data_IF_966499143020
#
_entry.id   IF_966499143020
#
_cell.length_a   1.000
_cell.length_b   1.000
_cell.length_c   1.000
_cell.angle_alpha   90.00
_cell.angle_beta   90.00
_cell.angle_gamma   90.00
#
_symmetry.space_group_name_H-M   'P 1'
#
loop_
_entity.id
_entity.type
_entity.pdbx_description
1 polymer ?
#
# COMPACT_ATOMS: atom_id res chain seq x y z
N UNK A 1 22.17 18.59 -27.99
CA UNK A 1 21.59 18.00 -26.58
C UNK A 1 20.77 17.39 -27.52
N UNK A 2 20.61 15.71 -27.73
CA UNK A 2 19.69 15.12 -27.60
C UNK A 2 18.67 15.06 -26.51
N UNK A 3 17.78 15.74 -26.05
CA UNK A 3 17.04 15.82 -25.04
C UNK A 3 16.48 13.76 -25.04
N UNK A 4 17.39 13.17 -24.23
CA UNK A 4 16.80 11.59 -24.27
C UNK A 4 15.10 11.79 -23.19
N UNK A 5 14.71 11.19 -23.42
CA UNK A 5 13.20 11.09 -22.99
C UNK A 5 13.16 10.10 -22.05
N UNK A 6 12.38 10.54 -20.82
CA UNK A 6 12.72 9.37 -19.41
C UNK A 6 11.51 8.53 -19.82
N UNK A 7 12.13 6.96 -19.53
CA UNK A 7 11.60 5.84 -19.64
C UNK A 7 10.42 5.95 -18.36
N UNK A 8 9.37 5.08 -19.14
CA UNK A 8 7.89 5.28 -17.89
C UNK A 8 7.67 3.71 -17.35
N UNK A 9 6.96 4.00 -15.72
CA UNK A 9 6.64 2.92 -15.85
C UNK A 9 5.27 3.01 -15.19
N UNK A 10 4.04 2.19 -16.17
CA UNK A 10 3.29 2.23 -16.02
C UNK A 10 2.43 1.50 -15.13
N UNK A 11 1.66 1.47 -13.53
CA UNK A 11 1.55 0.36 -12.69
C UNK A 11 0.11 0.59 -12.67
N UNK A 12 -0.34 -0.70 -12.65
CA UNK A 12 -1.94 -0.83 -12.21
C UNK A 12 -1.68 -2.15 -11.18
N UNK A 13 -3.44 -1.89 -10.42
CA UNK A 13 -3.51 -3.00 -9.12
C UNK A 13 -4.75 -3.45 -9.38
N UNK A 14 -5.13 -4.80 -9.47
CA UNK A 14 -6.35 -5.14 -9.18
C UNK A 14 -6.30 -5.74 -7.76
N UNK A 15 -7.67 -5.71 -7.45
CA UNK A 15 -8.19 -6.20 -6.28
C UNK A 15 -8.98 -7.90 -6.50
N UNK A 16 -9.04 -9.22 -5.58
CA UNK A 16 -9.85 -10.43 -5.77
C UNK A 16 -11.17 -10.12 -6.60
N UNK A 17 -12.08 -9.24 -6.07
CA UNK A 17 -13.16 -8.58 -6.73
C UNK A 17 -13.54 -8.32 -8.14
N UNK A 18 -12.47 -7.83 -8.69
CA UNK A 18 -12.14 -6.98 -10.00
C UNK A 18 -11.69 -7.82 -10.71
N UNK A 19 -10.97 -9.42 -10.54
CA UNK A 19 -10.11 -9.98 -11.49
C UNK A 19 -11.93 -10.51 -12.26
N UNK A 20 -13.31 -10.48 -11.23
CA UNK A 20 -14.19 -11.33 -11.64
C UNK A 20 -14.88 -10.80 -13.04
N UNK A 21 -14.61 -9.27 -12.98
CA UNK A 21 -15.18 -8.95 -14.08
C UNK A 21 -14.23 -7.92 -15.77
N UNK A 22 -12.63 -8.40 -15.16
CA UNK A 22 -11.90 -7.96 -16.26
C UNK A 22 -11.69 -6.65 -16.60
N UNK A 23 -12.54 -5.89 -16.85
CA UNK A 23 -12.63 -4.51 -17.61
C UNK A 23 -12.06 -3.53 -16.42
N UNK A 24 -11.65 -3.82 -15.58
CA UNK A 24 -11.43 -2.71 -14.40
C UNK A 24 -9.78 -2.47 -14.71
N UNK A 25 -9.18 -3.59 -15.35
CA UNK A 25 -7.81 -3.88 -15.28
C UNK A 25 -7.78 -3.08 -16.68
N UNK A 26 -8.04 -3.08 -17.62
CA UNK A 26 -8.27 -2.58 -19.33
C UNK A 26 -8.09 -1.06 -18.97
N UNK A 27 -9.30 -0.83 -18.39
CA UNK A 27 -9.46 0.70 -17.87
C UNK A 27 -8.36 1.66 -17.72
N UNK A 28 -7.97 0.69 -16.22
CA UNK A 28 -6.81 1.55 -15.53
C UNK A 28 -5.12 1.88 -16.90
N UNK A 29 -5.40 1.03 -17.36
CA UNK A 29 -3.93 0.86 -18.39
C UNK A 29 -4.28 1.66 -19.47
N UNK A 30 -5.96 1.67 -20.26
CA UNK A 30 -5.96 3.10 -20.93
C UNK A 30 -5.56 4.18 -20.47
N UNK A 31 -6.45 4.63 -19.10
CA UNK A 31 -6.31 5.74 -18.05
C UNK A 31 -4.72 5.96 -18.64
N UNK A 32 -3.94 5.41 -17.76
CA UNK A 32 -2.45 5.59 -17.60
C UNK A 32 -1.66 5.74 -18.79
N UNK A 33 -1.89 4.86 -20.15
CA UNK A 33 -1.63 4.89 -21.58
C UNK A 33 -2.10 6.77 -22.05
N UNK A 34 -3.49 6.79 -21.94
CA UNK A 34 -3.95 8.48 -22.34
C UNK A 34 -3.39 9.57 -21.52
N UNK A 35 -2.73 9.00 -20.27
CA UNK A 35 -1.66 10.48 -19.42
C UNK A 35 -0.74 10.50 -20.00
N UNK A 36 -0.15 9.23 -20.67
CA UNK A 36 1.04 9.07 -20.42
C UNK A 36 1.37 10.31 -22.62
N UNK A 37 0.98 9.74 -23.10
CA UNK A 37 0.54 10.04 -24.35
C UNK A 37 0.01 11.73 -24.36
N UNK A 38 -0.74 12.27 -23.33
CA UNK A 38 -1.24 13.28 -23.49
C UNK A 38 -0.23 14.49 -23.23
N UNK A 39 0.69 14.17 -21.91
CA UNK A 39 1.91 14.64 -21.09
C UNK A 39 2.98 14.40 -22.06
N UNK A 40 3.48 13.36 -22.55
CA UNK A 40 5.10 13.45 -23.09
C UNK A 40 5.95 14.32 -23.31
N UNK A 41 5.43 15.15 -24.21
CA UNK A 41 6.15 16.24 -24.68
C UNK A 41 6.17 16.99 -23.29
N UNK A 42 5.30 17.63 -22.81
CA UNK A 42 5.59 18.29 -21.25
C UNK A 42 6.23 17.87 -20.27
N UNK A 43 6.36 16.86 -20.05
CA UNK A 43 6.78 16.15 -18.71
C UNK A 43 8.61 15.31 -19.18
N UNK A 44 8.51 15.44 -20.96
CA UNK A 44 9.94 14.69 -20.69
C UNK A 44 9.25 12.99 -21.04
N UNK A 45 8.84 12.48 -21.40
CA UNK A 45 8.17 10.88 -20.98
C UNK A 45 8.39 10.42 -22.48
N UNK A 46 9.13 8.98 -22.63
CA UNK A 46 9.31 8.54 -23.80
C UNK A 46 7.82 7.04 -23.87
N UNK A 47 7.17 7.71 -25.09
CA UNK A 47 5.74 7.03 -25.19
C UNK A 47 6.09 5.58 -25.54
N UNK A 48 7.52 5.09 -26.32
CA UNK A 48 7.79 4.14 -26.72
C UNK A 48 8.85 2.99 -25.99
N UNK A 49 9.29 3.96 -24.98
CA UNK A 49 10.05 2.83 -24.32
C UNK A 49 9.47 3.15 -22.25
N UNK A 50 8.43 2.16 -22.51
CA UNK A 50 7.62 2.22 -21.30
C UNK A 50 7.35 0.69 -20.85
N UNK A 51 6.93 0.40 -19.86
CA UNK A 51 7.26 -0.86 -18.80
C UNK A 51 5.39 -0.51 -18.30
N UNK A 52 4.77 -1.60 -18.08
CA UNK A 52 3.35 -2.35 -17.77
C UNK A 52 3.59 -3.37 -16.32
N UNK A 53 3.54 -2.97 -15.58
CA UNK A 53 3.53 -3.92 -14.22
C UNK A 53 2.01 -3.73 -13.66
N UNK A 54 2.10 -4.93 -13.38
CA UNK A 54 0.51 -5.21 -12.89
C UNK A 54 0.69 -6.53 -11.67
N UNK A 55 0.06 -5.36 -10.34
CA UNK A 55 -0.06 -6.47 -9.78
C UNK A 55 -1.92 -6.98 -9.34
N UNK A 56 -1.41 -8.31 -9.06
CA UNK A 56 -2.85 -9.03 -8.67
C UNK A 56 -3.20 -9.11 -7.31
N UNK A 57 -4.02 -8.14 -6.51
CA UNK A 57 -3.89 -8.33 -5.36
C UNK A 57 -4.81 -9.80 -4.68
N UNK A 58 -4.40 -10.84 -4.49
CA UNK A 58 -4.96 -12.24 -4.32
C UNK A 58 -4.83 -12.45 -3.32
N UNK A 59 -3.78 -11.64 -2.29
CA UNK A 59 -3.58 -11.81 -0.80
C UNK A 59 -3.96 -10.70 -0.05
N UNK A 60 -5.03 -11.29 0.85
CA UNK A 60 -4.97 -10.50 1.83
C UNK A 60 -4.72 -10.78 3.42
N UNK A 61 -3.20 -11.42 3.29
CA UNK A 61 -2.03 -11.69 3.96
C UNK A 61 -1.08 -10.60 4.04
N UNK A 62 -1.01 -9.38 5.57
CA UNK A 62 -0.10 -8.40 5.36
C UNK A 62 1.06 -8.21 4.41
N UNK A 63 1.56 -7.35 3.66
CA UNK A 63 2.44 -7.08 2.84
C UNK A 63 3.12 -7.55 1.57
N UNK A 64 2.27 -8.35 1.21
CA UNK A 64 2.14 -9.17 0.11
C UNK A 64 2.71 -8.27 -1.30
N UNK A 65 1.91 -7.10 -1.68
CA UNK A 65 2.32 -6.32 -2.74
C UNK A 65 4.00 -5.79 -2.95
N UNK A 66 4.39 -5.54 -1.66
CA UNK A 66 5.65 -5.59 -1.61
C UNK A 66 6.61 -6.78 -1.61
N UNK A 67 6.50 -8.32 -1.29
CA UNK A 67 6.76 -9.42 -1.53
C UNK A 67 7.90 -9.77 -2.77
N UNK A 68 8.83 -10.13 -2.71
CA UNK A 68 9.60 -10.34 -4.22
C UNK A 68 9.03 -10.79 -5.37
N UNK A 69 7.22 -11.74 -5.03
CA UNK A 69 7.12 -12.04 -6.78
C UNK A 69 6.05 -10.50 -6.45
N UNK A 70 5.68 -9.23 -6.22
CA UNK A 70 5.12 -8.30 -6.74
C UNK A 70 5.64 -7.66 -7.88
N UNK A 71 4.67 -7.02 -9.20
CA UNK A 71 5.70 -6.42 -10.12
C UNK A 71 6.32 -4.90 -9.62
N UNK A 72 5.39 -4.37 -8.40
CA UNK A 72 6.20 -3.18 -7.88
C UNK A 72 7.49 -3.29 -7.36
N UNK A 73 7.29 -4.81 -6.24
CA UNK A 73 8.65 -4.90 -5.65
C UNK A 73 9.65 -5.21 -6.60
N UNK A 74 9.68 -5.92 -7.72
CA UNK A 74 10.26 -6.10 -8.69
C UNK A 74 11.25 -4.82 -9.17
N UNK A 75 10.26 -3.82 -9.66
CA UNK A 75 10.77 -2.64 -9.89
C UNK A 75 11.60 -1.91 -8.70
N UNK A 76 11.36 -1.78 -7.87
CA UNK A 76 12.21 -1.44 -6.20
C UNK A 76 13.57 -1.85 -6.23
N UNK A 77 13.68 -3.24 -6.32
CA UNK A 77 14.94 -3.95 -6.23
C UNK A 77 15.41 -3.91 -7.42
N UNK A 78 15.08 -3.90 -8.95
CA UNK A 78 15.64 -2.92 -9.94
C UNK A 78 16.73 -1.59 -9.60
N UNK A 79 15.72 -0.92 -9.42
CA UNK A 79 15.86 0.54 -8.54
C UNK A 79 17.43 0.79 -7.40
N UNK A 80 16.99 -0.19 -6.49
CA UNK A 80 18.08 -0.44 -5.63
C UNK A 80 19.43 -0.95 -6.22
N UNK A 81 19.03 -1.72 -7.08
CA UNK A 81 20.48 -2.15 -8.26
C UNK A 81 21.30 -1.10 -9.04
N UNK A 82 20.39 -0.18 -9.03
CA UNK A 82 20.95 1.00 -9.98
C UNK A 82 21.14 0.73 -11.67
N UNK A 83 19.93 -0.53 -11.92
CA UNK A 83 19.55 -0.98 -13.05
C UNK A 83 18.70 0.05 -13.66
N UNK A 84 17.79 0.60 -12.90
CA UNK A 84 16.78 1.83 -13.09
C UNK A 84 17.24 3.06 -12.49
N UNK A 85 17.61 3.89 -12.86
CA UNK A 85 17.84 5.31 -12.96
C UNK A 85 16.68 6.53 -13.78
N UNK A 86 16.58 7.77 -13.49
CA UNK A 86 15.88 8.66 -14.09
C UNK A 86 14.96 8.75 -15.01
N UNK A 87 14.06 8.24 -14.15
CA UNK A 87 12.40 7.46 -15.05
C UNK A 87 11.51 7.60 -14.24
N UNK A 88 10.24 7.55 -14.36
CA UNK A 88 8.77 8.00 -14.49
C UNK A 88 7.88 6.84 -13.92
N UNK A 89 7.45 6.14 -12.60
CA UNK A 89 6.21 5.97 -12.30
C UNK A 89 5.02 6.38 -12.25
N UNK A 90 4.13 6.19 -13.10
CA UNK A 90 3.00 6.58 -13.14
C UNK A 90 1.71 5.69 -12.85
N UNK A 91 0.72 5.78 -11.89
CA UNK A 91 -0.08 5.18 -10.87
C UNK A 91 -1.42 5.97 -11.30
N UNK A 92 -2.23 4.98 -11.06
CA UNK A 92 -3.97 5.79 -11.02
C UNK A 92 -4.08 6.61 -10.02
N UNK A 93 -3.81 6.25 -8.72
CA UNK A 93 -3.94 6.58 -7.39
C UNK A 93 -2.51 6.53 -6.50
N UNK A 94 -2.36 7.41 -5.82
CA UNK A 94 -1.14 7.21 -4.62
C UNK A 94 -1.99 6.72 -3.19
N UNK A 95 -3.30 7.20 -3.06
CA UNK A 95 -3.93 6.63 -2.48
C UNK A 95 -4.01 4.77 -2.13
N UNK A 96 -4.26 4.31 -3.12
CA UNK A 96 -3.73 3.05 -3.75
C UNK A 96 -2.51 2.23 -3.29
N UNK A 97 -1.56 2.95 -3.57
CA UNK A 97 -0.20 2.60 -3.45
C UNK A 97 0.37 2.55 -2.40
N UNK A 98 -0.28 3.32 -1.38
CA UNK A 98 -0.12 4.00 -0.01
C UNK A 98 -0.64 2.67 1.18
N UNK A 99 -1.78 2.50 0.90
CA UNK A 99 -2.54 1.72 1.80
C UNK A 99 -2.10 0.52 2.46
N UNK A 100 -1.04 -0.35 1.62
CA UNK A 100 -1.04 -1.51 2.58
C UNK A 100 0.19 -1.46 3.45
N UNK A 101 1.09 -0.03 3.16
CA UNK A 101 1.95 0.56 4.31
C UNK A 101 2.30 1.60 4.45
N UNK A 102 1.62 2.81 4.46
CA UNK A 102 2.09 3.71 4.94
C UNK A 102 3.01 4.51 5.23
N UNK A 103 4.03 3.65 6.39
CA UNK A 103 5.49 4.01 6.73
C UNK A 103 6.12 3.27 5.82
N UNK A 104 5.93 2.72 4.92
CA UNK A 104 7.05 2.23 3.70
C UNK A 104 7.10 3.37 2.81
N UNK A 105 5.58 3.65 2.81
CA UNK A 105 5.58 4.48 1.15
C UNK A 105 6.12 5.90 1.24
N UNK A 106 6.26 6.47 2.24
CA UNK A 106 7.63 7.77 2.72
C UNK A 106 8.92 7.13 2.30
N UNK A 107 9.29 6.02 2.67
CA UNK A 107 10.66 5.53 2.77
C UNK A 107 11.15 5.43 0.94
N UNK A 108 10.13 4.75 0.17
CA UNK A 108 10.01 4.56 -1.12
C UNK A 108 10.02 5.58 -1.99
N UNK A 109 9.36 6.41 -1.57
CA UNK A 109 8.88 7.96 -2.59
C UNK A 109 10.38 8.77 -2.32
N UNK A 110 11.16 8.51 -1.41
CA UNK A 110 12.41 9.48 -0.90
C UNK A 110 13.59 8.27 -1.44
N UNK A 111 13.20 6.72 -1.68
CA UNK A 111 14.38 5.96 -2.15
C UNK A 111 14.18 6.27 -3.87
N UNK A 112 12.81 6.53 -3.99
CA UNK A 112 12.74 6.55 -5.47
C UNK A 112 13.25 7.78 -6.76
N UNK A 113 13.28 9.21 -5.20
CA UNK A 113 13.76 10.52 -5.77
C UNK A 113 14.99 10.14 -5.98
N UNK A 114 15.61 9.37 -4.53
CA UNK A 114 17.63 9.44 -4.88
C UNK A 114 18.07 8.95 -6.08
N UNK A 115 17.66 8.44 -7.25
CA UNK A 115 17.68 7.55 -8.28
C UNK A 115 17.02 8.63 -9.58
N UNK A 116 16.70 9.45 -8.80
CA UNK A 116 15.47 10.13 -10.15
C UNK A 116 14.65 9.91 -10.91
N UNK A 117 13.90 9.10 -10.11
CA UNK A 117 12.40 8.78 -9.84
C UNK A 117 11.11 9.51 -9.64
N UNK A 118 10.50 10.09 -10.89
CA UNK A 118 9.37 10.85 -10.52
C UNK A 118 8.31 9.93 -10.33
N UNK A 119 7.18 10.32 -9.64
CA UNK A 119 6.06 9.45 -9.53
C UNK A 119 4.89 10.50 -9.66
N UNK A 120 3.84 9.40 -10.50
CA UNK A 120 2.52 10.48 -11.30
C UNK A 120 1.46 9.83 -10.58
N UNK A 121 0.94 10.91 -9.68
CA UNK A 121 -0.56 10.26 -9.51
C UNK A 121 -1.54 10.79 -10.73
N UNK A 122 -2.15 9.92 -11.25
CA UNK A 122 -3.40 10.30 -12.41
C UNK A 122 -4.58 10.63 -11.91
N UNK A 123 -5.13 10.13 -10.91
CA UNK A 123 -6.25 10.76 -10.26
C UNK A 123 -6.14 12.62 -9.50
N UNK A 124 -4.88 12.31 -9.08
CA UNK A 124 -5.12 13.60 -7.88
C UNK A 124 -4.04 14.76 -9.05
N UNK A 125 -3.61 14.71 -9.97
CA UNK A 125 -2.84 15.12 -10.99
C UNK A 125 -1.43 15.59 -10.17
N UNK A 126 -0.63 15.22 -9.53
CA UNK A 126 0.03 15.44 -8.32
C UNK A 126 1.73 14.05 -8.82
N UNK A 127 2.85 15.12 -9.21
CA UNK A 127 4.23 14.72 -9.17
C UNK A 127 4.76 14.67 -8.12
N UNK A 128 5.37 13.94 -7.29
CA UNK A 128 6.08 13.70 -6.45
C UNK A 128 7.63 13.25 -6.78
N UNK A 129 8.39 13.51 -7.03
CA UNK A 129 9.91 13.50 -6.97
C UNK A 129 10.53 14.86 -7.54
N UNK A 130 12.26 14.84 -7.66
CA UNK A 130 13.10 15.10 -8.35
C UNK A 130 12.71 16.88 -8.97
N UNK A 131 11.92 16.24 -9.93
CA UNK A 131 11.59 17.53 -10.52
C UNK A 131 10.16 18.18 -10.05
N UNK A 132 9.48 17.81 -9.34
CA UNK A 132 8.55 18.88 -8.32
C UNK A 132 9.59 19.61 -7.27
N UNK A 133 9.63 20.80 -7.07
CA UNK A 133 9.92 21.71 -6.03
C UNK A 133 9.02 21.51 -4.51
N UNK A 134 7.79 20.99 -4.86
CA UNK A 134 7.04 21.18 -3.54
C UNK A 134 6.99 19.13 -3.40
N UNK A 135 7.99 18.84 -3.63
CA UNK A 135 7.78 17.26 -3.02
C UNK A 135 7.97 17.22 -1.99
N UNK A 136 8.69 17.71 -1.55
CA UNK A 136 9.00 17.77 -0.07
C UNK A 136 7.73 17.73 1.21
N UNK A 137 6.91 18.78 0.58
CA UNK A 137 6.02 19.44 1.22
C UNK A 137 4.64 18.25 1.11
N UNK A 138 4.52 17.95 -0.08
CA UNK A 138 3.47 16.76 -0.77
C UNK A 138 3.36 15.52 0.14
N UNK A 139 5.11 15.01 0.17
CA UNK A 139 5.64 13.69 1.22
C UNK A 139 5.38 14.20 2.57
N UNK A 140 5.81 15.13 2.84
CA UNK A 140 5.17 15.64 4.24
C UNK A 140 4.08 15.24 4.92
N UNK A 141 3.01 16.13 4.02
CA UNK A 141 1.32 16.14 4.22
C UNK A 141 0.94 14.72 3.81
N UNK A 142 1.49 14.04 2.76
CA UNK A 142 1.30 12.05 3.30
C UNK A 142 1.40 11.65 4.45
N UNK A 143 2.62 11.53 4.67
CA UNK A 143 3.13 11.62 5.60
C UNK A 143 2.71 11.62 7.27
N UNK A 144 1.69 12.73 7.30
CA UNK A 144 1.24 13.40 7.96
C UNK A 144 0.05 12.30 8.29
N UNK A 145 -1.02 12.42 7.33
CA UNK A 145 -1.58 11.72 6.94
C UNK A 145 -2.11 9.74 7.47
N UNK A 146 -0.45 9.63 7.19
CA UNK A 146 -0.09 8.04 7.33
C UNK A 146 0.16 8.20 8.89
N UNK A 147 0.39 9.36 9.59
CA UNK A 147 0.82 9.36 11.44
C UNK A 147 -0.97 9.21 12.08
N UNK A 148 -1.38 10.26 11.12
CA UNK A 148 -3.25 10.39 11.90
C UNK A 148 -3.96 9.29 11.94
N UNK A 149 -4.07 8.74 10.71
CA UNK A 149 -4.54 7.24 10.81
C UNK A 149 -4.02 6.07 11.61
N UNK A 150 -2.54 6.07 11.78
CA UNK A 150 -2.33 4.87 12.53
C UNK A 150 -2.32 5.33 14.18
N UNK A 151 -2.28 6.98 14.60
CA UNK A 151 -2.53 7.21 15.97
C UNK A 151 -4.36 6.68 16.39
N UNK A 152 -5.02 7.30 15.46
CA UNK A 152 -6.56 7.21 15.51
C UNK A 152 -6.32 5.53 15.65
N UNK A 153 -5.83 4.62 15.03
CA UNK A 153 -6.31 3.08 14.98
C UNK A 153 -5.63 2.50 16.23
N UNK A 154 -4.52 3.36 16.87
CA UNK A 154 -3.93 3.13 18.24
C UNK A 154 -4.94 3.10 19.47
N UNK A 155 -5.67 4.82 19.09
CA UNK A 155 -6.37 4.89 20.03
C UNK A 155 -7.89 4.04 20.28
N UNK A 156 -7.98 3.89 18.98
CA UNK A 156 -9.32 2.83 19.03
C UNK A 156 -9.09 1.46 19.44
N UNK A 157 -7.91 0.76 19.43
CA UNK A 157 -7.73 -0.20 20.15
C UNK A 157 -8.10 -0.06 21.33
N UNK A 158 -7.04 0.82 21.98
CA UNK A 158 -7.28 0.54 23.45
C UNK A 158 -8.20 1.40 24.00
N UNK A 159 -9.48 2.09 23.37
CA UNK A 159 -10.55 2.39 23.86
C UNK A 159 -11.47 0.80 23.67
N UNK A 160 -11.32 -0.02 22.76
CA UNK A 160 -12.02 -1.30 22.79
C UNK A 160 -11.22 -2.16 23.77
N UNK A 161 -9.97 -2.20 24.24
CA UNK A 161 -9.42 -3.06 25.17
C UNK A 161 -10.00 -2.39 26.54
N UNK A 162 -9.66 -1.29 26.76
CA UNK A 162 -10.48 -0.37 27.85
C UNK A 162 -12.10 -0.81 28.26
N UNK A 163 -12.64 -0.86 27.17
CA UNK A 163 -14.07 -1.28 27.34
C UNK A 163 -14.23 -2.34 27.28
N UNK A 164 -13.62 -3.96 26.96
CA UNK A 164 -13.24 -5.11 27.48
C UNK A 164 -12.84 -5.35 28.59
N UNK A 165 -11.61 -4.85 29.53
CA UNK A 165 -11.60 -4.81 30.65
C UNK A 165 -12.59 -4.13 31.43
N UNK A 166 -13.67 -3.04 31.29
CA UNK A 166 -14.58 -2.77 32.10
C UNK A 166 -15.54 -4.06 32.12
N UNK A 167 -16.23 -4.57 31.50
CA UNK A 167 -16.95 -5.42 31.30
C UNK A 167 -16.13 -6.59 31.97
N UNK A 168 -15.40 -7.29 31.89
CA UNK A 168 -14.78 -8.58 32.36
C UNK A 168 -14.64 -8.01 33.64
N UNK A 169 -14.48 -6.86 34.43
CA UNK A 169 -14.45 -6.37 35.56
C UNK A 169 -15.75 -6.05 36.07
N UNK A 170 -16.74 -5.44 35.62
CA UNK A 170 -18.27 -5.14 35.87
C UNK A 170 -19.22 -7.06 35.78
N UNK A 171 -19.41 -7.09 34.51
CA UNK A 171 -20.28 -8.33 34.40
C UNK A 171 -19.25 -9.73 34.16
N UNK A 172 -17.83 -9.99 34.38
CA UNK A 172 -17.47 -11.52 34.19
C UNK A 172 -16.80 -11.97 33.10
N UNK A 173 -17.57 -10.77 32.00
CA UNK A 173 -17.28 -11.23 30.58
C UNK A 173 -15.74 -11.54 30.09
N UNK A 174 -15.94 -12.61 29.06
CA UNK A 174 -14.66 -12.69 28.77
C UNK A 174 -14.06 -11.98 28.14
N UNK A 175 -12.69 -11.49 27.60
CA UNK A 175 -11.97 -10.66 27.64
C UNK A 175 -11.05 -10.83 25.73
N UNK A 176 -10.61 -12.25 26.27
CA UNK A 176 -9.87 -12.71 24.73
C UNK A 176 -10.73 -14.17 24.53
N UNK A 177 -10.50 -15.07 23.50
CA UNK A 177 -10.94 -15.95 23.01
C UNK A 177 -9.82 -16.78 23.10
N UNK A 178 -8.45 -16.45 22.53
CA UNK A 178 -7.30 -16.58 22.31
C UNK A 178 -7.16 -17.41 23.97
N UNK A 179 -7.31 -18.32 24.55
CA UNK A 179 -6.85 -19.15 25.94
C UNK A 179 -6.42 -20.69 26.11
N UNK A 180 -5.68 -21.05 26.78
CA UNK A 180 -5.09 -21.80 27.08
C UNK A 180 -6.01 -23.43 26.67
N UNK A 181 -5.88 -24.54 26.44
CA UNK A 181 -6.70 -25.78 26.12
C UNK A 181 -7.20 -26.02 27.08
N UNK A 182 -6.93 -26.05 28.15
CA UNK A 182 -7.78 -26.25 29.82
C UNK A 182 -9.16 -25.02 29.98
N UNK A 183 -9.35 -23.42 29.00
CA UNK A 183 -10.19 -22.81 29.28
C UNK A 183 -10.71 -22.50 27.81
N UNK A 184 -11.99 -22.53 27.98
CA UNK A 184 -12.96 -22.34 27.42
C UNK A 184 -13.86 -20.95 27.94
N UNK A 185 -15.05 -20.62 26.51
CA UNK A 185 -15.78 -19.43 26.26
C UNK A 185 -16.85 -19.60 26.13
N UNK A 186 -18.00 -19.86 27.51
CA UNK A 186 -18.99 -20.32 27.24
C UNK A 186 -19.84 -18.88 27.74
N UNK A 187 -21.31 -18.82 26.87
CA UNK A 187 -22.00 -17.63 27.41
C UNK A 187 -21.44 -16.31 28.02
N UNK A 188 -20.44 -15.58 26.83
CA UNK A 188 -19.33 -14.72 27.60
C UNK A 188 -18.83 -14.56 28.98
N UNK A 189 -18.10 -15.98 29.19
CA UNK A 189 -17.46 -16.53 30.15
C UNK A 189 -16.24 -17.33 29.91
N UNK A 190 -15.57 -17.32 30.56
CA UNK A 190 -14.35 -18.27 30.56
C UNK A 190 -14.67 -19.51 32.04
N UNK A 191 -14.52 -20.52 31.57
CA UNK A 191 -14.95 -21.96 31.72
C UNK A 191 -13.73 -22.83 31.82
N UNK A 192 -13.07 -23.64 33.03
CA UNK A 192 -12.55 -24.61 33.07
C UNK A 192 -13.14 -26.09 32.17
N UNK A 193 -12.31 -26.11 31.35
CA UNK A 193 -12.68 -27.67 31.19
C UNK A 193 -11.69 -28.70 32.34
N UNK A 194 -13.48 -29.51 32.59
CA UNK A 194 -13.08 -30.58 33.87
C UNK A 194 -12.45 -31.75 32.85
N UNK A 195 -11.09 -32.10 32.61
CA UNK A 195 -10.73 -33.43 32.03
C UNK A 195 -11.13 -33.97 32.86
N UNK A 196 -11.89 -35.20 33.18
CA UNK A 196 -12.29 -36.48 33.90
C UNK A 196 -10.60 -37.14 33.14
N UNK A 197 -9.68 -37.29 33.42
CA UNK A 197 -8.53 -38.21 33.43
C UNK A 197 -9.29 -39.41 34.27
N UNK A 198 -9.57 -40.52 33.06
CA UNK A 198 -10.24 -42.05 33.15
C UNK A 198 -8.87 -42.60 33.18
N UNK A 199 -8.51 -42.46 33.97
CA UNK A 199 -7.01 -43.43 34.27
C UNK A 199 -7.73 -44.89 33.74
#
# INVERSE_FOLDING_TARGET
>A
MVLTMRKCFLYSRVSSDAQISGDGLVRQEDKLKQYLLQNAERLNLSTIDYEILVDSGISGWKGSNMGDTAALGQLFMRVESDEIDDSVLIVESLDRFSRENPFRVAGYISKLAEHGIDIIDVENNLVIGPSNPWSSTISSIIANRAHEESTLKSKRIKAAWDSRRKKAKESGQYMIKNTPFWIDVLDDKYVGQCQCIDR
#
